data_IF_021613935512
#
_entry.id   IF_021613935512
#
_cell.length_a   1.000
_cell.length_b   1.000
_cell.length_c   1.000
_cell.angle_alpha   90.00
_cell.angle_beta   90.00
_cell.angle_gamma   90.00
#
_symmetry.space_group_name_H-M   'P 1'
#
loop_
_entity.id
_entity.type
_entity.pdbx_description
1 polymer ?
#
# COMPACT_ATOMS: atom_id res chain seq x y z
N UNK A 1 11.91 -7.57 18.06
CA UNK A 1 11.63 -6.28 17.19
C UNK A 1 10.53 -6.17 16.49
N UNK A 2 9.47 -5.52 16.96
CA UNK A 2 8.21 -5.19 16.02
C UNK A 2 8.26 -4.95 14.74
N UNK A 3 7.71 -5.92 13.48
CA UNK A 3 8.03 -5.07 12.27
C UNK A 3 6.70 -4.13 12.13
N UNK A 4 7.38 -2.95 11.53
CA UNK A 4 6.18 -2.02 11.30
C UNK A 4 5.37 -2.40 10.52
N UNK A 5 5.56 -2.42 9.11
CA UNK A 5 4.78 -3.09 8.39
C UNK A 5 4.74 -4.51 7.93
N UNK A 6 3.64 -5.38 7.88
CA UNK A 6 3.30 -6.14 7.67
C UNK A 6 2.12 -6.19 6.55
N UNK A 7 1.76 -7.93 6.02
CA UNK A 7 0.74 -8.45 5.49
C UNK A 7 -0.29 -8.97 6.35
N UNK A 8 -1.40 -8.33 6.13
CA UNK A 8 -2.93 -8.27 6.89
C UNK A 8 -3.49 -9.96 5.77
N UNK A 9 -3.72 -9.40 4.96
CA UNK A 9 -4.26 -10.14 3.74
C UNK A 9 -3.84 -9.74 2.26
N UNK A 10 -4.00 -10.86 1.32
CA UNK A 10 -3.47 -11.16 -0.28
C UNK A 10 -4.81 -11.84 -0.71
N UNK A 11 -5.52 -11.13 -1.50
CA UNK A 11 -6.49 -11.46 -1.94
C UNK A 11 -6.11 -11.19 -3.76
N UNK A 12 -5.00 -12.12 -4.35
CA UNK A 12 -4.82 -12.33 -5.75
C UNK A 12 -5.14 -12.63 -6.68
N UNK A 13 -6.63 -13.22 -7.03
CA UNK A 13 -7.60 -13.01 -8.11
C UNK A 13 -8.43 -11.57 -7.99
N UNK A 14 -8.49 -10.93 -6.91
CA UNK A 14 -8.70 -9.24 -6.83
C UNK A 14 -7.83 -8.23 -7.18
N UNK A 15 -6.56 -8.79 -7.00
CA UNK A 15 -5.17 -7.82 -7.20
C UNK A 15 -5.10 -6.74 -6.14
N UNK A 16 -5.44 -7.41 -5.35
CA UNK A 16 -5.90 -6.52 -3.98
C UNK A 16 -4.66 -7.16 -2.55
N UNK A 17 -3.67 -5.99 -1.89
CA UNK A 17 -3.08 -6.54 -0.73
C UNK A 17 -3.41 -5.87 0.24
N UNK A 18 -3.88 -6.51 1.60
CA UNK A 18 -4.02 -5.30 2.90
C UNK A 18 -2.44 -5.36 3.50
N UNK A 19 -2.15 -4.10 4.32
CA UNK A 19 -1.38 -4.37 5.21
C UNK A 19 -1.85 -4.21 6.46
N UNK A 20 -0.94 -4.60 7.47
CA UNK A 20 -0.49 -3.48 8.94
C UNK A 20 0.23 -2.80 8.76
N UNK A 21 0.18 -1.65 9.60
CA UNK A 21 0.83 -0.70 9.77
C UNK A 21 0.81 0.16 11.36
N UNK A 22 1.39 1.22 11.48
CA UNK A 22 1.56 1.61 12.72
C UNK A 22 0.31 2.83 12.25
N UNK A 23 -0.39 2.68 13.83
CA UNK A 23 -1.52 3.66 13.78
C UNK A 23 -1.62 4.90 13.15
N UNK A 24 -2.66 5.50 12.41
CA UNK A 24 -2.43 6.71 11.93
C UNK A 24 -3.79 7.25 11.83
N UNK A 25 -4.20 8.37 11.62
CA UNK A 25 -4.75 9.44 11.51
C UNK A 25 -4.74 10.45 10.13
N UNK A 26 -6.03 11.49 9.64
CA UNK A 26 -6.41 11.66 8.84
C UNK A 26 -4.99 12.77 8.61
N UNK A 27 -4.23 13.10 9.69
CA UNK A 27 -3.34 14.11 9.43
C UNK A 27 -2.06 13.31 9.52
N UNK A 28 -1.80 12.33 9.94
CA UNK A 28 -0.64 11.56 10.27
C UNK A 28 -0.26 10.98 9.15
N UNK A 29 -1.43 9.98 8.29
CA UNK A 29 -1.10 9.68 7.16
C UNK A 29 -0.04 9.85 6.08
N UNK A 30 -0.22 11.20 5.86
CA UNK A 30 0.77 11.78 4.61
C UNK A 30 2.24 11.73 4.67
N UNK A 31 2.59 11.35 6.05
CA UNK A 31 4.12 11.27 6.00
C UNK A 31 4.33 9.70 6.84
N UNK A 32 3.17 8.91 7.28
CA UNK A 32 3.53 7.46 7.28
C UNK A 32 3.45 6.70 5.46
N UNK A 33 2.52 7.08 4.89
CA UNK A 33 2.13 7.08 3.15
C UNK A 33 3.98 7.26 2.24
N UNK A 34 4.37 8.53 2.87
CA UNK A 34 5.47 8.46 1.98
C UNK A 34 6.69 7.85 2.90
N UNK A 35 6.67 7.30 3.83
CA UNK A 35 8.02 6.30 4.35
C UNK A 35 7.57 5.10 3.69
N UNK A 36 6.00 4.44 3.75
CA UNK A 36 5.95 3.39 3.33
C UNK A 36 6.51 3.05 2.06
N UNK A 37 6.33 4.40 0.97
CA UNK A 37 6.61 3.87 -0.61
C UNK A 37 8.08 4.23 -0.71
N UNK A 38 8.86 5.30 0.13
CA UNK A 38 10.03 4.87 0.22
C UNK A 38 10.81 3.80 0.63
N UNK A 39 9.92 2.84 1.12
CA UNK A 39 10.92 1.55 1.84
C UNK A 39 10.43 1.05 0.84
N UNK A 40 9.39 0.78 0.30
CA UNK A 40 9.36 -0.18 -1.01
C UNK A 40 10.14 0.19 -2.05
N UNK A 41 10.99 1.45 -2.17
CA UNK A 41 11.88 2.12 -3.43
C UNK A 41 10.92 2.18 -4.52
N UNK A 42 9.11 2.46 -4.66
CA UNK A 42 8.60 3.37 -5.09
C UNK A 42 8.20 4.63 -4.62
N UNK A 43 7.48 5.03 -5.88
CA UNK A 43 7.75 6.53 -6.44
C UNK A 43 6.27 6.94 -6.14
N UNK A 44 5.72 7.89 -5.54
CA UNK A 44 4.31 8.66 -5.57
C UNK A 44 4.34 9.12 -7.36
N UNK A 45 3.02 9.09 -7.63
CA UNK A 45 2.85 9.39 -9.66
C UNK A 45 1.80 10.90 -9.07
N UNK A 46 0.75 10.35 -8.09
CA UNK A 46 -0.07 11.40 -8.29
C UNK A 46 -0.80 11.07 -6.38
N UNK A 47 -1.50 11.95 -6.07
CA UNK A 47 -1.85 11.80 -4.68
C UNK A 47 -3.45 12.20 -5.05
N UNK A 48 -4.87 11.45 -4.68
CA UNK A 48 -5.75 12.44 -4.39
C UNK A 48 -6.44 12.09 -2.87
N UNK A 49 -6.92 13.00 -2.55
CA UNK A 49 -7.65 13.06 -1.23
C UNK A 49 -9.20 13.07 -1.18
N UNK A 50 -10.28 11.92 -0.91
CA UNK A 50 -11.35 12.25 -1.41
C UNK A 50 -11.69 12.53 0.07
N UNK A 51 -12.79 12.51 0.56
CA UNK A 51 -13.83 12.77 1.86
C UNK A 51 -12.68 11.98 3.34
N UNK A 52 -12.62 10.73 3.21
CA UNK A 52 -12.21 9.64 4.59
C UNK A 52 -11.06 9.08 3.48
N UNK A 53 -10.57 9.03 2.61
CA UNK A 53 -9.87 7.88 2.30
C UNK A 53 -8.60 8.81 1.16
N UNK A 54 -7.05 8.50 1.46
CA UNK A 54 -6.18 9.25 0.56
C UNK A 54 -6.32 7.66 -0.53
N UNK A 55 -5.90 8.07 -1.56
CA UNK A 55 -5.76 7.36 -3.05
C UNK A 55 -4.36 7.95 -3.69
N UNK A 56 -3.81 7.06 -3.59
CA UNK A 56 -2.05 7.39 -3.89
C UNK A 56 -1.94 6.84 -5.04
N UNK A 57 -1.41 7.19 -6.53
CA UNK A 57 -1.35 6.16 -7.27
C UNK A 57 0.75 6.69 -7.32
N UNK A 58 1.19 5.12 -7.26
CA UNK A 58 2.68 4.97 -7.22
C UNK A 58 2.95 4.17 -7.96
N UNK A 59 4.24 4.58 -8.30
CA UNK A 59 4.79 3.42 -9.18
C UNK A 59 5.96 2.38 -8.60
N UNK A 60 6.12 1.24 -8.67
CA UNK A 60 6.52 0.43 -8.12
C UNK A 60 7.93 -0.35 -9.16
N UNK A 61 8.69 0.07 -9.27
CA UNK A 61 9.27 -0.33 -10.25
C UNK A 61 9.03 -0.82 -11.67
N UNK A 62 8.24 0.50 -12.31
CA UNK A 62 7.32 -0.07 -13.59
C UNK A 62 6.14 0.00 -13.34
N UNK A 63 5.84 -0.95 -12.45
CA UNK A 63 4.34 -1.41 -11.82
C UNK A 63 3.08 -0.08 -11.43
N UNK A 64 2.52 0.23 -11.70
CA UNK A 64 1.98 1.02 -11.40
C UNK A 64 0.49 0.88 -10.50
N UNK A 65 0.58 1.21 -8.82
CA UNK A 65 -0.78 0.57 -7.74
C UNK A 65 -1.29 1.27 -7.60
N UNK A 66 -2.72 1.54 -7.32
CA UNK A 66 -3.15 2.67 -6.30
C UNK A 66 -2.64 1.95 -4.61
N UNK A 67 -2.18 2.82 -4.14
CA UNK A 67 -1.82 2.58 -2.48
C UNK A 67 -3.26 3.79 -1.83
N UNK A 68 -3.82 3.20 -1.15
CA UNK A 68 -5.20 3.35 -0.44
C UNK A 68 -4.80 3.53 1.04
N UNK A 69 -5.30 4.59 1.80
CA UNK A 69 -5.99 4.57 3.12
C UNK A 69 -7.34 5.44 3.54
N UNK A 70 -7.85 4.64 4.69
CA UNK A 70 -8.81 4.93 5.21
C UNK A 70 -8.66 5.04 6.92
N UNK A 71 -8.83 6.08 7.40
CA UNK A 71 -8.60 6.54 8.43
C UNK A 71 -9.32 5.98 9.63
N UNK A 72 -10.10 5.81 9.83
CA UNK A 72 -11.35 4.96 10.69
C UNK A 72 -10.98 3.99 10.99
N UNK A 73 -11.22 2.92 10.45
CA UNK A 73 -10.21 1.89 10.29
C UNK A 73 -8.64 1.51 10.48
N UNK A 74 -8.18 2.59 10.37
CA UNK A 74 -6.78 2.56 10.04
C UNK A 74 -6.44 1.45 8.90
N UNK A 75 -6.84 1.59 7.78
CA UNK A 75 -6.65 0.33 6.83
C UNK A 75 -5.97 0.79 5.79
N UNK A 76 -4.53 -0.11 5.10
CA UNK A 76 -3.63 0.08 4.30
C UNK A 76 -4.09 -0.75 3.21
N UNK A 77 -4.19 -0.40 2.14
CA UNK A 77 -4.45 -1.99 0.87
C UNK A 77 -3.74 -1.49 -0.65
N UNK A 78 -3.23 -2.10 -1.01
CA UNK A 78 -2.81 -1.35 -2.41
C UNK A 78 -4.01 -2.31 -3.62
N UNK A 79 -3.91 -1.76 -4.50
CA UNK A 79 -4.73 -2.69 -5.64
C UNK A 79 -3.93 -2.46 -7.36
N UNK A 80 -4.16 -2.91 -8.25
CA UNK A 80 -3.23 -3.39 -9.13
C UNK A 80 -4.43 -2.52 -10.35
N UNK A 81 -4.04 -1.82 -10.70
CA UNK A 81 -4.66 -0.86 -12.01
C UNK A 81 -4.83 -2.21 -13.25
N UNK A 82 -4.22 -3.50 -13.33
CA UNK A 82 -4.45 -4.20 -14.50
C UNK A 82 -3.80 -5.07 -13.98
N UNK A 83 -4.94 -6.66 -13.15
CA UNK A 83 -4.45 -7.78 -12.48
C UNK A 83 -3.20 -8.45 -13.12
N UNK A 84 -3.24 -9.07 -14.00
CA UNK A 84 -2.70 -9.99 -14.66
C UNK A 84 -1.33 -9.32 -14.65
N UNK A 85 -1.09 -7.94 -14.97
CA UNK A 85 -0.11 -7.82 -15.65
C UNK A 85 0.83 -7.55 -14.68
N UNK A 86 -0.29 -7.07 -12.86
CA UNK A 86 0.28 -6.89 -12.07
C UNK A 86 1.14 -7.89 -11.20
N UNK A 87 0.75 -8.80 -11.81
CA UNK A 87 0.63 -10.07 -10.65
C UNK A 87 1.84 -10.14 -9.95
N UNK A 88 2.83 -10.70 -10.11
CA UNK A 88 4.20 -10.97 -10.79
C UNK A 88 4.16 -9.82 -9.28
N UNK A 89 4.84 -8.26 -9.17
CA UNK A 89 4.94 -7.74 -8.53
C UNK A 89 3.63 -7.75 -7.01
N UNK A 90 2.51 -7.55 -7.28
CA UNK A 90 1.71 -7.98 -6.08
C UNK A 90 2.43 -9.19 -5.39
N UNK A 91 2.13 -10.35 -6.03
CA UNK A 91 2.81 -11.39 -5.65
C UNK A 91 4.49 -11.15 -4.48
N UNK A 92 5.21 -10.41 -5.14
CA UNK A 92 6.96 -10.01 -4.70
C UNK A 92 6.38 -9.43 -3.22
N UNK A 93 5.06 -8.32 -3.40
CA UNK A 93 5.01 -6.96 -2.26
C UNK A 93 4.31 -8.08 -1.32
N UNK A 94 3.65 -8.94 -1.64
CA UNK A 94 3.03 -9.61 -0.35
C UNK A 94 4.02 -10.98 0.11
N UNK A 95 4.99 -11.31 -0.53
CA UNK A 95 6.40 -11.92 0.19
C UNK A 95 7.08 -10.98 1.33
N UNK A 96 6.97 -9.71 0.86
CA UNK A 96 8.12 -8.79 1.13
C UNK A 96 7.17 -8.33 2.67
N UNK A 97 5.80 -7.89 2.69
CA UNK A 97 5.08 -7.86 3.68
C UNK A 97 4.96 -9.10 4.77
N UNK A 98 5.06 -10.27 4.16
CA UNK A 98 4.69 -11.55 5.06
C UNK A 98 5.87 -11.35 5.63
N UNK A 99 7.44 -11.44 5.06
CA UNK A 99 8.32 -10.76 5.82
C UNK A 99 8.06 -9.53 7.41
N UNK A 100 7.69 -8.69 6.07
CA UNK A 100 7.15 -7.74 7.58
C UNK A 100 8.59 -6.34 7.49
N UNK A 101 8.70 -5.36 7.61
CA UNK A 101 9.67 -4.77 7.59
C UNK A 101 9.79 -3.06 8.62
#
# INVERSE_FOLDING_TARGET
>A
MQKEFGLADYMAQEGRLIITAPSFDLDSFPALGERLVSLLSATVVEKQWDADIHSWLIDFEGCRLFMKAEHYSEAIWFEALAIEESREELDYLAGLFQRGF
#
